data_IF_299680394114
#
_entry.id   IF_299680394114
#
_cell.length_a   1.000
_cell.length_b   1.000
_cell.length_c   1.000
_cell.angle_alpha   90.00
_cell.angle_beta   90.00
_cell.angle_gamma   90.00
#
_symmetry.space_group_name_H-M   'P 1'
#
loop_
_entity.id
_entity.type
_entity.pdbx_description
1 polymer ?
#
# COMPACT_ATOMS: atom_id res chain seq x y z
N UNK A 1 -17.79 -20.94 51.99
CA UNK A 1 -18.27 -19.00 51.61
C UNK A 1 -16.94 -18.73 51.22
N UNK A 2 -15.66 -18.93 51.77
CA UNK A 2 -14.55 -18.03 51.38
C UNK A 2 -13.96 -18.58 50.36
N UNK A 3 -13.51 -19.82 49.71
CA UNK A 3 -13.08 -19.94 48.43
C UNK A 3 -13.44 -19.17 47.46
N UNK A 4 -15.21 -19.64 47.30
CA UNK A 4 -16.12 -19.29 46.02
C UNK A 4 -15.45 -17.74 45.90
N UNK A 5 -15.42 -17.05 46.64
CA UNK A 5 -15.14 -15.42 46.65
C UNK A 5 -13.78 -15.18 45.87
N UNK A 6 -13.11 -15.88 46.22
CA UNK A 6 -11.14 -16.04 45.78
C UNK A 6 -11.29 -16.51 44.21
N UNK A 7 -12.39 -17.47 43.69
CA UNK A 7 -12.29 -18.27 42.66
C UNK A 7 -13.42 -16.99 41.64
N UNK A 8 -13.87 -16.51 41.91
CA UNK A 8 -14.86 -15.09 41.81
C UNK A 8 -14.08 -13.91 41.74
N UNK A 9 -13.32 -13.71 42.51
CA UNK A 9 -12.21 -12.72 42.24
C UNK A 9 -10.69 -12.75 41.11
N UNK A 10 -10.94 -13.78 40.76
CA UNK A 10 -9.62 -14.71 40.37
C UNK A 10 -10.44 -14.69 38.81
N UNK A 11 -11.30 -15.30 38.44
CA UNK A 11 -12.12 -14.94 37.11
C UNK A 11 -12.43 -13.08 36.77
N UNK A 12 -12.77 -12.93 37.43
CA UNK A 12 -13.03 -11.29 37.23
C UNK A 12 -11.82 -10.57 36.52
N UNK A 13 -10.85 -10.87 37.19
CA UNK A 13 -9.16 -10.71 36.99
C UNK A 13 -8.81 -11.15 35.64
N UNK A 14 -8.96 -11.65 35.26
CA UNK A 14 -8.83 -12.59 34.41
C UNK A 14 -9.35 -12.46 32.42
N UNK A 15 -10.87 -12.29 33.05
CA UNK A 15 -11.57 -11.55 31.92
C UNK A 15 -10.98 -10.09 31.95
N UNK A 16 -10.91 -9.03 32.70
CA UNK A 16 -10.33 -7.58 32.59
C UNK A 16 -9.31 -7.97 31.59
N UNK A 17 -7.68 -8.98 32.05
CA UNK A 17 -6.88 -8.51 31.31
C UNK A 17 -7.01 -9.39 29.98
N UNK A 18 -8.08 -10.08 29.35
CA UNK A 18 -8.18 -10.47 28.17
C UNK A 18 -9.08 -9.53 27.32
N UNK A 19 -9.43 -8.05 27.85
CA UNK A 19 -10.17 -6.76 27.41
C UNK A 19 -8.98 -6.30 27.01
N UNK A 20 -7.69 -5.87 27.92
CA UNK A 20 -6.75 -4.85 27.29
C UNK A 20 -6.29 -5.34 26.33
N UNK A 21 -5.91 -6.89 25.76
CA UNK A 21 -5.35 -6.44 24.14
C UNK A 21 -6.27 -6.54 22.93
N UNK A 22 -7.80 -6.13 23.25
CA UNK A 22 -7.44 -5.37 21.86
C UNK A 22 -7.53 -4.15 21.28
N UNK A 23 -6.20 -3.92 21.06
CA UNK A 23 -5.22 -2.88 20.14
C UNK A 23 -6.03 -3.21 19.37
N UNK A 24 -6.57 -2.23 18.42
CA UNK A 24 -6.90 -2.46 16.95
C UNK A 24 -5.15 -2.21 16.17
N UNK A 25 -4.41 -3.33 15.47
CA UNK A 25 -3.33 -3.25 15.11
C UNK A 25 -3.81 -2.68 13.60
N UNK A 26 -2.88 -1.46 13.60
CA UNK A 26 -3.04 -0.65 12.61
C UNK A 26 -2.32 -0.94 11.61
N UNK A 27 -3.34 -1.82 10.85
CA UNK A 27 -2.80 -2.30 9.38
C UNK A 27 -1.87 -0.80 8.50
N UNK A 28 -0.70 -1.33 8.66
CA UNK A 28 0.01 -0.24 7.68
C UNK A 28 0.39 -0.96 6.54
N UNK A 29 -1.21 -0.58 5.68
CA UNK A 29 -1.26 -1.83 4.18
C UNK A 29 0.55 -0.90 3.84
N UNK A 30 1.42 -1.89 3.03
CA UNK A 30 2.60 -1.58 2.65
C UNK A 30 2.33 -1.56 1.00
N UNK A 31 2.03 0.38 0.87
CA UNK A 31 1.74 0.78 -0.32
C UNK A 31 3.12 0.61 -1.23
N UNK A 32 4.24 0.11 -0.42
CA UNK A 32 5.64 0.57 -1.02
C UNK A 32 5.52 -1.18 -1.99
N UNK A 33 5.13 -0.99 -2.82
CA UNK A 33 5.17 -2.23 -3.46
C UNK A 33 4.64 -2.01 -5.16
N UNK A 34 4.92 -3.32 -5.68
CA UNK A 34 5.14 -2.80 -7.34
C UNK A 34 3.44 -2.93 -7.75
N UNK A 35 2.30 -2.72 -8.36
CA UNK A 35 1.21 -2.96 -8.14
C UNK A 35 0.31 -2.83 -9.97
N UNK A 36 -0.32 -4.12 -10.27
CA UNK A 36 -0.37 -4.24 -11.35
C UNK A 36 -1.80 -3.55 -12.18
N UNK A 37 -2.25 -3.06 -12.93
CA UNK A 37 -3.24 -1.85 -13.25
C UNK A 37 -4.34 -3.46 -13.59
N UNK A 38 -5.63 -3.33 -12.90
CA UNK A 38 -6.24 -5.18 -13.95
C UNK A 38 -7.45 -4.42 -14.81
N UNK A 39 -8.42 -3.08 -14.45
CA UNK A 39 -9.10 -2.56 -15.20
C UNK A 39 -8.72 -1.06 -14.99
N UNK A 40 -9.00 -0.87 -16.26
CA UNK A 40 -9.35 1.03 -16.88
C UNK A 40 -10.12 1.32 -18.27
N UNK A 41 -10.89 1.61 -17.65
CA UNK A 41 -12.29 2.22 -18.12
C UNK A 41 -12.83 1.24 -18.83
N UNK A 42 -12.38 0.88 -20.20
CA UNK A 42 -12.80 0.04 -21.44
C UNK A 42 -11.61 -1.44 -21.36
N UNK A 43 -10.76 -1.01 -20.88
CA UNK A 43 -9.63 -1.92 -21.19
C UNK A 43 -9.67 -3.05 -20.23
N UNK A 44 -9.66 -4.23 -20.52
CA UNK A 44 -9.71 -5.30 -19.70
C UNK A 44 -8.37 -5.66 -19.38
N UNK A 45 -8.64 -6.57 -18.17
CA UNK A 45 -7.28 -7.24 -17.31
C UNK A 45 -6.43 -7.81 -18.37
N UNK A 46 -6.67 -8.45 -19.05
CA UNK A 46 -6.26 -9.67 -20.26
C UNK A 46 -4.90 -8.70 -20.60
N UNK A 47 -5.46 -7.26 -21.91
CA UNK A 47 -4.88 -6.66 -22.03
C UNK A 47 -4.04 -5.41 -21.67
N UNK A 48 -4.49 -5.35 -20.39
CA UNK A 48 -3.22 -4.10 -19.19
C UNK A 48 -2.70 -5.24 -18.37
N UNK A 49 -2.68 -6.41 -18.36
CA UNK A 49 -1.46 -7.56 -17.93
C UNK A 49 -0.70 -8.01 -18.99
N UNK A 50 -1.13 -8.25 -20.14
CA UNK A 50 -0.16 -8.38 -21.61
C UNK A 50 0.77 -7.42 -21.89
N UNK A 51 0.19 -5.56 -21.64
CA UNK A 51 1.34 -4.78 -21.65
C UNK A 51 1.52 -4.26 -20.72
N UNK A 52 1.74 -4.82 -19.09
CA UNK A 52 2.41 -4.90 -18.58
C UNK A 52 2.30 -3.70 -17.58
N UNK A 53 0.70 -3.01 -17.76
CA UNK A 53 0.55 -2.03 -17.14
C UNK A 53 0.54 -1.86 -15.81
N UNK A 54 1.51 -0.89 -15.35
CA UNK A 54 1.79 -1.50 -13.37
C UNK A 54 2.56 0.15 -13.11
N UNK A 55 2.49 0.42 -11.84
CA UNK A 55 2.16 1.49 -10.71
C UNK A 55 3.65 1.00 -9.89
N UNK A 56 4.86 1.13 -10.10
CA UNK A 56 5.88 0.85 -8.70
C UNK A 56 6.04 1.97 -7.76
N UNK A 57 5.71 1.56 -6.99
CA UNK A 57 5.76 2.07 -5.57
C UNK A 57 7.12 1.98 -4.17
N UNK A 58 7.71 0.86 -4.94
CA UNK A 58 9.06 0.34 -4.20
C UNK A 58 9.53 0.97 -3.47
N UNK A 59 10.05 2.14 -4.25
CA UNK A 59 11.63 3.02 -3.92
C UNK A 59 11.19 4.21 -3.10
N UNK A 60 10.02 4.30 -2.49
CA UNK A 60 9.47 5.44 -1.66
C UNK A 60 10.19 5.21 -0.61
N UNK A 61 11.19 6.05 -0.26
CA UNK A 61 11.82 6.44 1.21
C UNK A 61 11.18 7.85 2.14
N UNK A 62 10.00 7.35 2.86
CA UNK A 62 9.73 8.70 3.55
C UNK A 62 8.96 9.98 3.49
N UNK A 63 8.66 10.57 4.45
CA UNK A 63 7.73 11.75 4.52
C UNK A 63 8.80 13.14 3.85
N UNK A 64 10.04 13.35 4.58
CA UNK A 64 11.05 14.17 3.91
C UNK A 64 11.54 14.39 2.51
N UNK A 65 11.07 13.60 1.61
CA UNK A 65 11.25 12.98 0.32
C UNK A 65 10.55 13.25 -0.52
N UNK A 66 9.43 13.34 -1.10
CA UNK A 66 8.30 13.10 -2.06
C UNK A 66 8.84 12.45 -3.24
N UNK A 67 9.30 11.27 -3.27
CA UNK A 67 9.85 10.14 -3.94
C UNK A 67 9.70 9.63 -5.44
N UNK A 68 10.20 9.85 -6.62
CA UNK A 68 9.88 9.14 -7.66
C UNK A 68 9.43 7.76 -7.85
N UNK A 69 7.96 7.66 -7.48
CA UNK A 69 7.15 6.62 -8.09
C UNK A 69 7.07 6.25 -9.75
N UNK A 70 6.95 5.37 -10.25
CA UNK A 70 7.01 5.34 -11.82
C UNK A 70 5.81 4.10 -12.41
N UNK A 71 4.47 4.70 -13.55
CA UNK A 71 3.68 3.95 -13.73
C UNK A 71 4.70 3.37 -15.37
N UNK A 72 3.95 2.56 -16.09
CA UNK A 72 4.06 1.88 -17.08
C UNK A 72 3.10 1.28 -17.68
N UNK A 73 2.97 2.41 -18.59
CA UNK A 73 1.34 2.28 -19.05
C UNK A 73 1.28 1.24 -20.51
N UNK A 74 1.81 0.20 -20.80
CA UNK A 74 1.99 -0.39 -22.25
C UNK A 74 3.16 -0.08 -23.19
N UNK A 75 3.15 1.22 -23.42
CA UNK A 75 4.08 1.72 -24.19
C UNK A 75 5.17 3.04 -23.71
N UNK A 76 4.39 3.65 -22.68
CA UNK A 76 4.86 5.04 -22.23
C UNK A 76 5.23 4.39 -20.50
N UNK A 77 6.17 5.27 -20.17
CA UNK A 77 6.82 5.26 -19.11
C UNK A 77 6.43 6.59 -18.52
N UNK A 78 5.77 6.39 -17.37
CA UNK A 78 5.93 8.01 -16.45
C UNK A 78 6.44 7.77 -15.25
N UNK A 79 7.10 9.08 -14.62
CA UNK A 79 7.75 9.47 -13.79
C UNK A 79 6.59 10.09 -12.55
N UNK A 80 6.42 10.00 -11.60
CA UNK A 80 5.57 10.64 -10.55
C UNK A 80 6.01 10.70 -9.27
N UNK A 81 5.63 11.56 -8.66
CA UNK A 81 5.82 11.80 -6.88
C UNK A 81 4.88 11.20 -6.01
N UNK A 82 4.85 10.52 -5.05
CA UNK A 82 3.91 10.16 -3.91
C UNK A 82 3.95 10.74 -3.03
N UNK A 83 2.77 11.18 -2.09
CA UNK A 83 2.37 11.24 -0.76
C UNK A 83 1.52 10.35 -0.24
N UNK A 84 2.40 9.67 0.56
CA UNK A 84 1.14 9.04 1.47
C UNK A 84 1.05 9.72 2.74
N UNK A 85 -0.47 10.06 3.43
CA UNK A 85 -1.36 10.40 4.44
C UNK A 85 -1.55 9.59 5.38
N UNK A 86 -1.62 9.64 6.67
CA UNK A 86 -1.94 9.08 7.16
C UNK A 86 -3.73 8.54 7.26
N UNK A 87 -4.47 9.61 6.55
CA UNK A 87 -6.03 9.26 6.25
C UNK A 87 -5.86 8.78 5.33
N UNK A 88 -4.86 7.18 5.20
CA UNK A 88 -4.60 6.21 4.33
C UNK A 88 -5.50 6.28 2.67
N UNK A 89 -4.68 7.79 2.41
CA UNK A 89 -5.06 8.69 0.75
C UNK A 89 -3.30 8.72 0.00
N UNK A 90 -3.47 8.74 -0.63
CA UNK A 90 -2.17 8.49 -1.83
C UNK A 90 -2.58 9.98 -2.49
N UNK A 91 -1.66 11.09 -2.30
CA UNK A 91 -1.91 11.75 -3.81
C UNK A 91 -0.58 11.88 -4.24
N UNK A 92 -0.75 12.16 -5.51
CA UNK A 92 0.14 11.43 -6.65
C UNK A 92 -0.05 12.91 -7.34
N UNK A 93 1.75 13.48 -7.59
CA UNK A 93 1.84 14.94 -8.59
C UNK A 93 3.15 14.83 -9.16
N UNK A 94 3.36 15.62 -9.70
CA UNK A 94 4.78 16.32 -10.68
C UNK A 94 5.14 14.78 -11.73
N UNK A 95 4.33 14.66 -13.07
CA UNK A 95 4.21 13.59 -13.73
C UNK A 95 4.55 14.12 -15.05
N UNK A 96 6.37 13.19 -15.60
CA UNK A 96 6.97 13.27 -16.35
C UNK A 96 7.02 12.18 -17.10
N UNK A 97 6.69 12.39 -18.65
CA UNK A 97 6.96 11.44 -19.34
C UNK A 97 8.68 10.99 -19.73
N UNK A 98 8.67 9.97 -19.64
CA UNK A 98 9.99 9.71 -20.61
C UNK A 98 9.90 8.45 -21.77
N UNK A 99 10.18 9.05 -22.82
CA UNK A 99 10.11 7.82 -23.65
C UNK A 99 11.74 7.51 -23.58
N UNK A 100 11.78 6.08 -23.96
CA UNK A 100 12.72 5.56 -24.19
C UNK A 100 13.27 5.61 -25.33
N UNK A 101 13.78 6.25 -26.19
CA UNK A 101 14.32 6.27 -27.38
C UNK A 101 14.85 4.36 -27.59
N UNK A 102 14.33 3.45 -28.26
CA UNK A 102 14.63 2.28 -28.48
C UNK A 102 15.68 2.40 -29.01
N UNK A 103 17.36 2.48 -28.82
CA UNK A 103 18.41 2.21 -29.13
C UNK A 103 18.24 1.09 -30.42
N UNK A 104 17.71 0.92 -31.56
CA UNK A 104 18.22 0.09 -32.20
C UNK A 104 19.63 0.07 -32.73
N UNK A 105 20.38 -1.31 -31.74
CA UNK A 105 21.45 -1.64 -32.67
C UNK A 105 21.01 -2.78 -33.79
N UNK A 106 21.68 -1.38 -34.34
CA UNK A 106 21.55 -2.03 -36.25
C UNK A 106 22.85 -3.04 -36.21
#
# INVERSE_FOLDING_TARGET
MKTTKYISLLLTVFIYALLISCGSQKNITNYKRQWMLVTFKDYSKELLTEKKATLNLTNIQGENNPESGSAYMGCNTIRLKAKFSDDEKVIFSDFYKYSYVLSRKS
#
